data_IF_603328904326
#
_entry.id   IF_603328904326
#
_cell.length_a   1.000
_cell.length_b   1.000
_cell.length_c   1.000
_cell.angle_alpha   90.00
_cell.angle_beta   90.00
_cell.angle_gamma   90.00
#
_symmetry.space_group_name_H-M   'P 1'
#
loop_
_entity.id
_entity.type
_entity.pdbx_description
1 polymer ?
#
# COMPACT_ATOMS: atom_id res chain seq x y z
N UNK A 1 12.88 12.44 1.99
CA UNK A 1 12.76 11.37 3.00
C UNK A 1 13.47 11.15 3.95
N UNK A 2 12.90 10.67 5.29
CA UNK A 2 13.57 10.11 6.58
C UNK A 2 13.46 8.95 6.94
N UNK A 3 14.18 8.24 7.54
CA UNK A 3 13.83 7.03 7.91
C UNK A 3 14.20 6.86 9.36
N UNK A 4 14.13 6.53 10.61
CA UNK A 4 14.18 6.24 11.59
C UNK A 4 13.17 4.89 12.04
N UNK A 5 14.03 4.09 13.52
CA UNK A 5 13.32 3.41 14.74
C UNK A 5 12.63 3.68 15.49
N UNK A 6 11.69 3.61 16.05
CA UNK A 6 11.45 3.50 17.30
C UNK A 6 11.52 2.38 18.46
N UNK A 7 11.99 2.08 19.38
CA UNK A 7 12.34 0.86 19.82
C UNK A 7 12.69 -0.41 18.83
N UNK A 8 12.68 -1.73 19.29
CA UNK A 8 13.53 -2.94 18.43
C UNK A 8 12.29 -3.14 17.27
N UNK A 9 11.16 -3.09 17.59
CA UNK A 9 10.18 -3.30 16.60
C UNK A 9 9.55 -2.45 15.80
N UNK A 10 9.43 -1.03 15.49
CA UNK A 10 8.99 -0.31 15.15
C UNK A 10 9.89 0.97 14.06
N UNK A 11 9.22 0.82 12.75
CA UNK A 11 9.99 1.93 11.70
C UNK A 11 9.09 2.57 11.24
N UNK A 12 9.65 4.01 11.49
CA UNK A 12 9.02 5.09 10.76
C UNK A 12 9.66 5.91 9.71
N UNK A 13 8.68 5.76 8.53
CA UNK A 13 9.09 6.43 7.14
C UNK A 13 8.58 7.69 6.95
N UNK A 14 9.18 8.72 7.11
CA UNK A 14 8.46 10.12 6.35
C UNK A 14 8.98 10.40 4.81
N UNK A 15 7.80 10.79 4.73
CA UNK A 15 8.18 11.13 2.61
C UNK A 15 6.99 12.44 2.42
N UNK A 16 7.91 13.44 1.73
CA UNK A 16 7.33 14.87 1.42
C UNK A 16 6.80 14.47 -0.39
N UNK A 17 5.55 14.92 -0.27
CA UNK A 17 5.04 15.22 -1.66
C UNK A 17 4.41 16.30 -2.44
N UNK A 18 4.84 16.64 -3.13
CA UNK A 18 4.42 17.86 -4.01
C UNK A 18 2.55 17.41 -4.73
N UNK A 19 2.07 16.98 -3.50
CA UNK A 19 0.37 16.90 -4.01
C UNK A 19 -0.37 16.89 -3.02
N UNK A 20 -1.51 16.94 -3.06
CA UNK A 20 -2.56 16.88 -1.76
C UNK A 20 -2.91 15.71 -0.86
N UNK A 21 -3.23 16.30 0.62
CA UNK A 21 -3.10 14.75 0.96
C UNK A 21 -4.40 13.54 0.46
N UNK A 22 -5.52 14.17 -0.26
CA UNK A 22 -6.82 13.61 -1.10
C UNK A 22 -5.56 12.83 -2.21
N UNK A 23 -4.20 13.49 -2.88
CA UNK A 23 -4.01 12.43 -3.91
C UNK A 23 -3.21 11.59 -3.66
N UNK A 24 -2.31 12.02 -2.24
CA UNK A 24 -1.72 10.88 -1.66
C UNK A 24 -2.55 9.69 -1.17
N UNK A 25 -3.59 9.85 -0.38
CA UNK A 25 -4.72 8.96 0.04
C UNK A 25 -5.14 8.15 -1.19
N UNK A 26 -5.50 8.89 -2.20
CA UNK A 26 -6.24 7.73 -3.07
C UNK A 26 -5.25 6.80 -3.82
N UNK A 27 -3.63 7.00 -4.06
CA UNK A 27 -2.77 6.36 -4.17
C UNK A 27 -2.47 5.52 -3.62
N UNK A 28 -2.88 5.17 -2.39
CA UNK A 28 -3.19 3.91 -0.91
C UNK A 28 -4.18 3.62 -0.69
N UNK A 29 -5.20 3.81 -1.54
CA UNK A 29 -6.55 3.42 -1.40
C UNK A 29 -7.67 3.17 -2.53
N UNK A 30 -7.42 3.63 -3.56
CA UNK A 30 -7.84 3.22 -5.16
C UNK A 30 -6.82 2.19 -5.97
N UNK A 31 -7.81 0.91 -6.09
CA UNK A 31 -6.68 -0.34 -6.33
C UNK A 31 -6.20 0.32 -7.65
N UNK A 32 -6.99 0.88 -8.60
CA UNK A 32 -6.45 1.07 -10.05
C UNK A 32 -5.07 2.07 -10.17
N UNK A 33 -5.04 2.81 -8.94
CA UNK A 33 -4.04 3.52 -8.72
C UNK A 33 -2.87 3.22 -8.31
N UNK A 34 -2.69 1.81 -7.40
CA UNK A 34 -2.18 1.33 -6.26
C UNK A 34 -1.20 0.36 -7.50
N UNK A 35 -2.45 -0.40 -8.50
CA UNK A 35 -1.08 -1.22 -9.67
C UNK A 35 -0.94 -0.43 -10.72
N UNK A 36 -0.47 0.93 -10.65
CA UNK A 36 0.51 1.88 -11.34
C UNK A 36 1.77 2.08 -10.82
N UNK A 37 1.67 2.47 -9.22
CA UNK A 37 2.93 2.96 -8.64
C UNK A 37 3.58 1.80 -7.74
N UNK A 38 2.97 1.00 -6.81
CA UNK A 38 3.03 0.14 -5.85
C UNK A 38 3.56 -1.48 -6.31
N UNK A 39 4.36 -1.13 -7.22
CA UNK A 39 5.05 -2.65 -8.24
C UNK A 39 6.65 -2.82 -7.28
N UNK A 40 6.53 -4.23 -7.36
CA UNK A 40 7.84 -4.89 -6.94
C UNK A 40 9.22 -4.49 -8.31
N UNK A 41 10.69 -5.22 -8.32
CA UNK A 41 11.44 -4.47 -9.51
C UNK A 41 10.77 -4.19 -10.72
N UNK A 42 12.03 -4.10 -11.11
CA UNK A 42 11.37 -3.74 -12.93
C UNK A 42 10.80 -4.70 -13.83
N UNK A 43 9.78 -4.42 -14.49
CA UNK A 43 9.09 -5.34 -15.05
C UNK A 43 8.06 -6.32 -14.23
N UNK A 44 8.04 -5.85 -12.91
CA UNK A 44 7.04 -6.43 -12.60
C UNK A 44 5.85 -6.20 -12.42
N UNK A 45 4.40 -6.72 -12.25
CA UNK A 45 3.01 -6.43 -12.38
C UNK A 45 2.80 -6.62 -11.04
N UNK A 46 1.23 -6.33 -10.52
CA UNK A 46 0.42 -5.82 -9.56
C UNK A 46 -0.96 -6.65 -10.59
N UNK A 47 -1.29 -8.22 -10.82
CA UNK A 47 -2.26 -8.35 -11.78
C UNK A 47 -3.42 -8.69 -10.79
N UNK A 48 -3.70 -8.77 -9.22
CA UNK A 48 -4.73 -8.89 -8.32
C UNK A 48 -4.46 -7.66 -7.19
N UNK A 49 -5.48 -6.89 -7.20
CA UNK A 49 -5.43 -5.75 -6.26
C UNK A 49 -6.86 -5.37 -6.01
N UNK A 50 -6.95 -5.97 -4.90
CA UNK A 50 -8.01 -5.85 -3.59
C UNK A 50 -7.76 -4.93 -2.56
N UNK A 51 -8.67 -3.75 -2.78
CA UNK A 51 -8.23 -2.89 -1.43
C UNK A 51 -9.10 -2.36 -1.00
N UNK A 52 -10.09 -3.11 0.12
CA UNK A 52 -11.49 -2.09 0.54
C UNK A 52 -10.98 -1.60 1.64
N UNK A 53 -10.96 -0.06 1.25
CA UNK A 53 -10.85 0.99 2.29
C UNK A 53 -11.90 1.86 3.07
N UNK A 54 -12.59 0.73 4.20
CA UNK A 54 -12.92 0.67 5.17
C UNK A 54 -12.25 -0.58 6.12
N UNK A 55 -12.87 0.14 7.47
CA UNK A 55 -12.81 -0.46 8.83
C UNK A 55 -13.06 -1.89 8.39
N UNK A 56 -12.38 -3.35 8.86
CA UNK A 56 -13.48 -4.33 8.53
C UNK A 56 -12.72 -4.99 6.87
N UNK A 57 -12.16 -3.87 6.44
CA UNK A 57 -11.99 -4.21 4.53
C UNK A 57 -11.17 -4.99 4.31
N UNK A 58 -11.44 -6.05 3.45
CA UNK A 58 -10.00 -6.92 3.14
C UNK A 58 -9.14 -6.37 1.91
N UNK A 59 -7.88 -6.32 2.29
CA UNK A 59 -6.57 -6.17 1.27
C UNK A 59 -5.97 -7.51 1.06
N UNK A 60 -5.95 -7.64 -0.46
CA UNK A 60 -4.93 -8.59 -1.03
C UNK A 60 -4.20 -7.68 -2.36
N UNK A 61 -3.22 -8.25 -2.27
CA UNK A 61 -1.68 -7.51 -3.48
C UNK A 61 -0.85 -9.02 -4.12
N UNK A 62 -1.07 -9.02 -5.26
CA UNK A 62 -0.17 -9.85 -5.94
C UNK A 62 0.40 -9.50 -6.99
N UNK A 63 1.98 -9.63 -6.47
CA UNK A 63 2.99 -9.54 -7.68
C UNK A 63 3.69 -10.36 -8.33
N UNK A 64 3.82 -10.08 -9.39
CA UNK A 64 4.70 -11.30 -10.25
C UNK A 64 5.73 -10.78 -11.29
N UNK A 65 6.41 -11.31 -11.45
CA UNK A 65 7.35 -10.80 -12.53
C UNK A 65 6.75 -11.64 -14.26
N UNK A 66 6.02 -12.27 -14.08
CA UNK A 66 5.32 -12.84 -15.89
C UNK A 66 5.78 -14.39 -16.37
N UNK A 67 6.99 -14.51 -15.06
CA UNK A 67 7.78 -16.03 -15.51
C UNK A 67 7.94 -16.70 -14.74
N UNK A 68 6.45 -16.99 -13.67
CA UNK A 68 6.29 -17.95 -13.12
C UNK A 68 6.57 -17.64 -11.59
N UNK A 69 7.36 -16.43 -11.09
CA UNK A 69 7.64 -16.18 -9.92
C UNK A 69 6.92 -14.53 -9.69
N UNK A 70 6.30 -14.86 -8.23
CA UNK A 70 5.93 -13.86 -7.18
C UNK A 70 5.56 -13.92 -6.09
N UNK A 71 4.88 -13.26 -5.63
CA UNK A 71 4.53 -13.07 -3.84
C UNK A 71 2.99 -12.65 -3.94
N UNK A 72 2.11 -13.16 -2.64
CA UNK A 72 1.44 -11.57 -2.43
C UNK A 72 0.93 -11.54 -1.07
N UNK A 73 0.74 -11.02 -0.71
CA UNK A 73 0.56 -10.24 0.42
C UNK A 73 -1.10 -9.80 0.90
N UNK A 74 -1.66 -10.29 2.04
CA UNK A 74 -3.31 -10.41 2.63
C UNK A 74 -3.31 -9.86 3.96
N UNK A 75 -4.59 -8.92 3.73
CA UNK A 75 -4.38 -7.88 4.91
C UNK A 75 -5.60 -7.78 5.47
N UNK A 76 -6.04 -6.96 6.27
CA UNK A 76 -7.22 -6.14 6.97
C UNK A 76 -7.14 -4.97 7.26
N UNK A 77 -8.23 -3.88 7.07
CA UNK A 77 -8.09 -1.93 7.34
C UNK A 77 -8.74 -1.73 8.33
N UNK A 78 -7.79 -1.36 9.47
CA UNK A 78 -8.61 -1.68 10.98
C UNK A 78 -9.31 -0.26 11.40
N UNK A 79 -8.51 0.57 10.47
CA UNK A 79 -8.89 2.32 10.61
C UNK A 79 -8.60 2.68 9.42
N UNK A 80 -9.69 3.65 8.74
CA UNK A 80 -10.08 3.93 7.74
C UNK A 80 -10.16 5.62 7.77
N UNK A 81 -9.54 6.64 7.65
CA UNK A 81 -10.09 8.37 7.95
C UNK A 81 -10.00 9.09 6.59
N UNK A 82 -10.58 9.29 5.56
CA UNK A 82 -10.82 9.68 4.32
C UNK A 82 -9.28 11.24 4.42
N UNK A 83 -8.41 11.03 3.60
CA UNK A 83 -7.74 12.05 3.31
C UNK A 83 -6.62 12.28 4.49
N UNK A 84 -6.44 11.16 5.33
CA UNK A 84 -5.52 11.62 6.75
C UNK A 84 -4.94 10.21 7.16
N UNK A 85 -5.59 9.04 7.10
CA UNK A 85 -4.83 8.19 7.99
C UNK A 85 -5.51 6.74 7.12
N UNK A 86 -4.54 5.95 6.92
CA UNK A 86 -5.02 4.51 6.77
C UNK A 86 -3.93 3.73 7.76
N UNK A 87 -4.50 2.37 8.40
CA UNK A 87 -4.07 1.53 9.25
C UNK A 87 -4.89 0.14 8.95
N UNK A 88 -3.61 -0.77 8.48
CA UNK A 88 -4.00 -2.17 8.39
C UNK A 88 -2.99 -3.29 9.00
N UNK A 89 -3.18 -4.55 8.53
CA UNK A 89 -2.55 -5.82 9.31
C UNK A 89 -2.27 -6.76 8.12
N UNK A 90 -0.81 -6.84 8.10
CA UNK A 90 -0.60 -7.85 6.83
C UNK A 90 0.59 -9.21 7.26
#
# INVERSE_FOLDING_TARGET
MTLKTEGDTHVVVNRRFAASPEAVYRAHTDPELIQQWMLGPEGWTMPVCIREARPGGKMRFEWTNGKGQGFYLTGECLEVVPNRRVVHVE
#
